data_IF_284969964852
#
_entry.id   IF_284969964852
#
_cell.length_a   1.000
_cell.length_b   1.000
_cell.length_c   1.000
_cell.angle_alpha   90.00
_cell.angle_beta   90.00
_cell.angle_gamma   90.00
#
_symmetry.space_group_name_H-M   'P 1'
#
loop_
_entity.id
_entity.type
_entity.pdbx_description
1 polymer ?
#
# COMPACT_ATOMS: atom_id res chain seq x y z
N UNK A 1 -9.58 -32.38 -10.09
CA UNK A 1 -8.59 -32.85 -8.32
C UNK A 1 -8.54 -31.36 -7.75
N UNK A 2 -9.63 -31.03 -7.35
CA UNK A 2 -9.55 -29.45 -5.96
C UNK A 2 -8.19 -30.18 -4.90
N UNK A 3 -6.77 -29.20 -4.73
CA UNK A 3 -6.02 -29.64 -4.06
C UNK A 3 -7.17 -29.80 -2.74
N UNK A 4 -6.68 -30.62 -1.65
CA UNK A 4 -7.55 -31.24 -0.03
C UNK A 4 -7.59 -29.69 0.46
N UNK A 5 -8.54 -29.77 1.12
CA UNK A 5 -8.99 -28.18 1.13
C UNK A 5 -8.13 -27.20 1.90
N UNK A 6 -7.39 -27.18 2.22
CA UNK A 6 -6.45 -26.47 3.53
C UNK A 6 -5.52 -26.00 3.24
N UNK A 7 -4.94 -24.67 2.89
CA UNK A 7 -3.48 -24.78 2.85
C UNK A 7 -2.93 -23.20 4.21
N UNK A 8 -1.77 -23.73 4.42
CA UNK A 8 -1.32 -22.42 5.27
C UNK A 8 -0.71 -21.24 3.88
N UNK A 9 -1.82 -20.07 5.47
CA UNK A 9 -1.62 -18.74 4.59
C UNK A 9 -0.25 -18.19 4.30
N UNK A 10 0.65 -18.14 4.64
CA UNK A 10 2.36 -18.47 4.61
C UNK A 10 2.53 -18.68 3.00
N UNK A 11 2.35 -19.72 2.62
CA UNK A 11 2.54 -20.82 1.40
C UNK A 11 1.15 -20.24 0.45
N UNK A 12 0.41 -19.94 1.14
CA UNK A 12 -1.02 -19.77 -0.12
C UNK A 12 -0.52 -17.98 -0.42
N UNK A 13 -0.12 -16.76 -0.12
CA UNK A 13 0.57 -16.08 -0.14
C UNK A 13 1.60 -15.93 -0.85
N UNK A 14 2.73 -16.55 -0.51
CA UNK A 14 3.49 -17.13 -1.57
C UNK A 14 3.19 -17.75 -3.04
N UNK A 15 2.35 -18.68 -3.19
CA UNK A 15 2.35 -19.46 -4.48
C UNK A 15 1.40 -18.13 -5.16
N UNK A 16 0.28 -17.70 -4.55
CA UNK A 16 -0.27 -16.21 -5.54
C UNK A 16 0.13 -15.19 -5.68
N UNK A 17 1.96 -15.11 -5.55
CA UNK A 17 2.89 -14.32 -5.93
C UNK A 17 2.13 -12.52 -5.26
N UNK A 18 1.73 -12.62 -3.81
CA UNK A 18 1.27 -11.23 -3.65
C UNK A 18 2.57 -10.96 -2.81
N UNK A 19 3.13 -11.85 -2.60
CA UNK A 19 4.94 -11.84 -1.44
C UNK A 19 5.94 -12.45 -2.31
N UNK A 20 6.73 -11.85 -2.38
CA UNK A 20 8.21 -12.72 -3.23
C UNK A 20 8.71 -13.82 -2.12
N UNK A 21 8.74 -13.74 -0.76
CA UNK A 21 8.78 -15.01 -0.15
C UNK A 21 8.19 -15.91 1.12
N UNK A 22 7.88 -16.38 1.39
CA UNK A 22 7.25 -17.42 2.36
C UNK A 22 8.03 -16.48 3.72
N UNK A 23 9.26 -16.14 4.13
CA UNK A 23 9.49 -15.07 5.17
C UNK A 23 8.70 -14.02 5.58
N UNK A 24 8.43 -13.43 4.17
CA UNK A 24 8.02 -12.27 4.18
C UNK A 24 6.32 -12.14 4.46
N UNK A 25 5.74 -13.20 3.84
CA UNK A 25 4.61 -13.37 4.52
C UNK A 25 4.41 -13.95 5.67
N UNK A 26 5.29 -14.42 6.40
CA UNK A 26 4.97 -14.65 7.73
C UNK A 26 5.15 -12.95 8.39
N UNK A 27 6.40 -12.57 8.04
CA UNK A 27 6.41 -11.30 8.48
C UNK A 27 5.19 -10.21 8.77
N UNK A 28 4.70 -10.32 7.05
CA UNK A 28 3.51 -9.40 6.90
C UNK A 28 1.80 -9.83 8.06
N UNK A 29 1.52 -11.57 8.05
CA UNK A 29 0.95 -12.07 8.86
C UNK A 29 0.92 -11.77 10.45
N UNK A 30 2.09 -11.79 10.83
CA UNK A 30 2.23 -11.77 12.00
C UNK A 30 2.05 -10.20 12.30
N UNK A 31 2.52 -9.91 11.67
CA UNK A 31 2.61 -7.85 12.18
C UNK A 31 0.95 -7.41 11.56
N UNK A 32 0.41 -8.38 11.60
CA UNK A 32 -1.18 -8.38 10.98
C UNK A 32 -2.02 -7.33 10.37
N UNK A 33 -1.03 -7.42 8.82
CA UNK A 33 -1.59 -7.42 7.85
C UNK A 33 -2.38 -7.77 6.67
N UNK A 34 -2.78 -9.06 7.50
CA UNK A 34 -3.55 -10.09 7.01
C UNK A 34 -4.43 -10.40 7.90
N UNK A 35 -5.70 -10.66 7.27
CA UNK A 35 -7.21 -11.11 7.54
C UNK A 35 -7.35 -12.31 6.75
N UNK A 36 -8.40 -13.07 6.95
CA UNK A 36 -8.67 -14.40 6.83
C UNK A 36 -10.35 -14.09 7.77
N UNK A 37 -11.42 -14.01 6.48
CA UNK A 37 -12.77 -13.84 6.44
C UNK A 37 -12.92 -12.84 7.56
N UNK A 38 -12.20 -11.49 7.56
CA UNK A 38 -12.50 -10.31 8.95
C UNK A 38 -11.70 -10.60 9.60
N UNK A 39 -11.58 -11.98 9.59
CA UNK A 39 -10.46 -11.83 11.23
C UNK A 39 -9.20 -11.73 11.13
N UNK A 40 -8.47 -11.48 11.93
CA UNK A 40 -6.82 -11.07 11.87
C UNK A 40 -5.99 -12.74 11.73
N UNK A 41 -5.30 -12.85 10.85
CA UNK A 41 -4.56 -13.75 11.16
C UNK A 41 -3.25 -13.96 12.04
N UNK A 42 -3.61 -14.65 12.97
CA UNK A 42 -2.75 -14.83 13.73
C UNK A 42 -1.44 -15.25 13.81
N UNK A 43 -1.37 -16.72 13.19
CA UNK A 43 -0.01 -17.06 13.42
C UNK A 43 0.53 -17.24 11.23
N UNK A 44 1.15 -17.44 10.80
CA UNK A 44 1.83 -17.85 9.63
C UNK A 44 1.32 -19.20 8.57
N UNK A 45 1.25 -19.63 9.60
CA UNK A 45 0.64 -21.46 9.68
C UNK A 45 -0.96 -21.43 10.25
N UNK A 46 -2.11 -20.31 9.86
CA UNK A 46 -2.96 -20.27 9.73
C UNK A 46 -3.55 -21.07 8.62
N UNK A 47 -4.51 -21.36 8.73
CA UNK A 47 -5.43 -22.33 7.09
C UNK A 47 -6.61 -21.30 6.28
N UNK A 48 -6.10 -21.50 4.91
CA UNK A 48 -7.00 -20.85 3.96
C UNK A 48 -7.32 -21.85 3.28
N UNK A 49 -8.88 -21.46 2.80
CA UNK A 49 -9.88 -22.66 1.96
C UNK A 49 -10.54 -21.87 0.73
N UNK A 50 -10.44 -22.79 -0.01
CA UNK A 50 -11.45 -22.09 -1.21
C UNK A 50 -12.90 -21.09 -0.79
N UNK A 51 -12.93 -20.22 -1.37
CA UNK A 51 -14.34 -19.63 -0.37
C UNK A 51 -13.72 -18.67 0.52
N UNK A 52 -12.55 -18.63 1.01
CA UNK A 52 -12.38 -17.97 1.92
C UNK A 52 -11.66 -16.11 1.36
N UNK A 53 -12.39 -14.82 2.07
CA UNK A 53 -12.27 -13.61 1.98
C UNK A 53 -10.54 -13.52 2.43
N UNK A 54 -9.63 -13.04 1.67
CA UNK A 54 -8.21 -12.96 2.52
C UNK A 54 -8.36 -10.92 1.97
N UNK A 55 -7.77 -10.41 2.86
CA UNK A 55 -7.70 -8.77 3.25
C UNK A 55 -6.23 -8.74 3.32
N UNK A 56 -5.11 -8.04 2.47
CA UNK A 56 -3.78 -7.99 2.72
C UNK A 56 -3.04 -6.68 2.37
N UNK A 57 -2.75 -6.32 3.28
CA UNK A 57 -2.12 -4.53 3.44
C UNK A 57 -0.78 -4.78 2.97
N UNK A 58 -0.74 -4.20 1.43
CA UNK A 58 0.82 -3.75 1.00
C UNK A 58 1.41 -2.78 0.44
N UNK A 59 2.14 -2.17 1.00
CA UNK A 59 2.84 -0.92 0.66
C UNK A 59 1.97 -0.08 0.58
N UNK A 60 0.80 0.36 1.23
CA UNK A 60 -0.25 1.25 1.15
C UNK A 60 -1.24 1.03 0.15
N UNK A 61 -1.18 -0.12 -0.17
CA UNK A 61 -2.58 -0.78 -1.17
C UNK A 61 -3.32 -1.83 -0.01
N UNK A 62 -4.21 -2.07 -0.57
CA UNK A 62 -5.43 -3.24 0.04
C UNK A 62 -5.82 -3.90 -1.16
N UNK A 63 -5.61 -5.40 -0.97
CA UNK A 63 -5.61 -6.54 -2.06
C UNK A 63 -6.96 -6.90 -1.09
N UNK A 64 -8.02 -7.19 -1.89
CA UNK A 64 -9.16 -8.02 -1.26
C UNK A 64 -9.29 -9.18 -2.33
N UNK A 65 -9.11 -10.41 -1.58
CA UNK A 65 -8.70 -11.62 -2.53
C UNK A 65 -9.70 -12.52 -2.45
N UNK A 66 -10.64 -13.72 -3.17
CA UNK A 66 -11.62 -14.24 -2.28
C UNK A 66 -10.31 -15.42 -3.14
N UNK A 67 -10.29 -16.47 -2.14
CA UNK A 67 -9.69 -17.63 -2.59
C UNK A 67 -10.33 -18.98 -3.77
N UNK A 68 -9.94 -19.07 -4.13
CA UNK A 68 -10.66 -20.14 -5.75
C UNK A 68 -10.03 -21.82 -5.65
N UNK A 69 -8.56 -21.48 -5.06
CA UNK A 69 -7.79 -22.68 -5.21
C UNK A 69 -6.61 -22.63 -4.33
N UNK A 70 -6.63 -23.83 -3.83
CA UNK A 70 -4.97 -23.90 -2.75
C UNK A 70 -4.11 -24.01 -3.83
N UNK A 71 -3.10 -23.77 -3.56
CA UNK A 71 -1.60 -23.76 -4.45
C UNK A 71 -1.07 -24.78 -4.52
N UNK A 72 -0.72 -25.74 -5.80
CA UNK A 72 0.31 -26.88 -5.35
C UNK A 72 1.84 -26.26 -5.36
N UNK A 73 2.15 -25.24 -6.44
CA UNK A 73 3.22 -24.98 -6.76
C UNK A 73 3.11 -23.04 -6.87
N UNK A 74 4.33 -23.06 -6.91
CA UNK A 74 4.89 -21.24 -7.41
C UNK A 74 4.94 -21.12 -9.04
N UNK A 75 4.28 -20.91 -9.95
CA UNK A 75 3.87 -20.87 -11.07
C UNK A 75 4.21 -19.69 -11.57
N UNK A 76 4.26 -19.06 -12.84
CA UNK A 76 3.79 -18.31 -13.66
C UNK A 76 2.43 -17.23 -13.48
N UNK A 77 2.99 -16.11 -13.60
CA UNK A 77 1.42 -15.18 -13.19
C UNK A 77 0.28 -15.47 -13.50
N UNK A 78 0.22 -16.16 -14.78
CA UNK A 78 -1.22 -16.81 -15.24
C UNK A 78 -1.47 -17.81 -14.28
N UNK A 79 -0.83 -19.21 -14.00
CA UNK A 79 -1.00 -19.78 -12.79
C UNK A 79 -1.29 -19.14 -12.18
N UNK A 80 -0.84 -18.08 -11.22
CA UNK A 80 -1.21 -17.42 -9.85
C UNK A 80 -2.38 -16.74 -9.74
N UNK A 81 -2.70 -16.32 -10.87
CA UNK A 81 -3.81 -15.79 -11.00
C UNK A 81 -5.36 -16.40 -10.94
N UNK A 82 -4.85 -18.16 -11.06
CA UNK A 82 -6.29 -19.02 -10.84
C UNK A 82 -6.26 -19.37 -9.63
N UNK A 83 -5.54 -18.91 -8.36
CA UNK A 83 -5.75 -19.34 -6.82
C UNK A 83 -6.50 -18.20 -6.05
N UNK A 84 -7.03 -17.29 -6.64
CA UNK A 84 -7.78 -16.23 -6.37
C UNK A 84 -8.72 -15.56 -7.52
N UNK A 85 -9.77 -14.79 -6.67
CA UNK A 85 -10.53 -13.78 -7.80
C UNK A 85 -10.44 -12.09 -6.69
N UNK A 86 -9.64 -11.84 -7.92
CA UNK A 86 -9.20 -9.94 -7.27
C UNK A 86 -10.56 -9.48 -7.20
N UNK A 87 -11.09 -8.77 -6.18
CA UNK A 87 -11.99 -8.13 -5.31
C UNK A 87 -11.24 -6.55 -4.72
N UNK A 88 -10.12 -6.68 -5.29
CA UNK A 88 -9.75 -5.32 -4.13
C UNK A 88 -10.51 -4.04 -5.10
N UNK A 89 -10.72 -3.32 -3.93
CA UNK A 89 -11.61 -1.66 -4.45
C UNK A 89 -10.15 -0.97 -5.42
N UNK A 90 -10.98 -0.33 -6.44
CA UNK A 90 -9.93 0.33 -7.28
C UNK A 90 -8.97 1.10 -6.48
N UNK A 91 -7.92 0.88 -6.65
CA UNK A 91 -6.76 2.09 -5.33
C UNK A 91 -7.41 3.17 -5.62
N UNK A 92 -7.88 3.94 -4.61
CA UNK A 92 -7.79 5.02 -4.64
C UNK A 92 -6.65 5.89 -5.14
N UNK A 93 -6.71 6.67 -6.12
CA UNK A 93 -5.63 7.61 -6.32
C UNK A 93 -5.20 7.95 -4.71
N UNK A 94 -3.91 8.09 -4.11
CA UNK A 94 -3.54 8.54 -3.65
C UNK A 94 -3.41 9.62 -4.09
N UNK A 95 -4.29 10.56 -3.16
CA UNK A 95 -4.35 11.79 -3.68
C UNK A 95 -3.09 12.49 -3.91
N UNK A 96 -3.47 12.51 -5.83
CA UNK A 96 -2.01 13.86 -6.34
C UNK A 96 -2.37 14.57 -5.01
N UNK A 97 -0.84 14.53 -4.45
CA UNK A 97 -0.09 15.30 -3.81
C UNK A 97 -0.47 16.81 -4.64
N UNK A 98 -1.70 17.70 -3.71
CA UNK A 98 -2.56 18.61 -5.02
C UNK A 98 -1.61 19.25 -6.05
N UNK A 99 -1.82 18.82 -7.33
CA UNK A 99 -1.02 20.05 -8.21
C UNK A 99 -2.09 21.45 -7.93
N UNK A 100 -3.16 21.21 -7.16
CA UNK A 100 -4.05 22.43 -7.22
C UNK A 100 -3.05 22.76 -5.40
N UNK A 101 -1.80 22.79 -5.12
CA UNK A 101 -1.24 24.02 -4.53
C UNK A 101 -2.21 25.27 -4.93
N UNK A 102 -3.41 25.61 -4.24
CA UNK A 102 -3.66 27.44 -3.84
C UNK A 102 -2.40 27.72 -3.53
N UNK A 103 -1.31 27.99 -4.46
CA UNK A 103 -0.48 28.64 -4.06
C UNK A 103 -0.88 29.49 -2.21
N UNK A 104 -0.23 29.44 -1.37
CA UNK A 104 -0.59 29.87 -0.38
C UNK A 104 -0.34 31.74 -1.05
N UNK A 105 -1.42 31.77 -1.02
CA UNK A 105 -0.89 33.96 -1.36
C UNK A 105 0.13 34.29 -0.22
N UNK A 106 0.92 34.39 -0.62
CA UNK A 106 1.73 34.86 0.92
C UNK A 106 1.53 35.90 0.28
N UNK A 107 1.11 37.15 0.79
CA UNK A 107 1.12 39.04 0.00
C UNK A 107 2.75 39.14 0.16
N UNK A 108 2.98 39.05 -1.31
CA UNK A 108 4.29 39.77 -1.68
C UNK A 108 4.79 40.96 -1.21
N UNK A 109 5.62 40.62 0.19
CA UNK A 109 6.36 42.00 1.14
C UNK A 109 6.71 41.60 2.30
N UNK A 110 6.27 39.80 3.26
CA UNK A 110 6.55 40.30 4.66
C UNK A 110 7.47 39.26 4.90
N UNK A 111 8.49 39.48 4.14
CA UNK A 111 10.33 38.92 4.35
C UNK A 111 11.15 39.64 3.85
N UNK A 112 12.21 39.43 4.84
CA UNK A 112 13.41 40.17 4.85
C UNK A 112 13.86 40.80 3.24
N UNK A 113 14.33 42.11 3.22
CA UNK A 113 14.56 43.24 2.59
C UNK A 113 15.55 43.04 1.46
N UNK A 114 15.19 42.77 0.29
CA UNK A 114 15.75 42.24 -0.61
C UNK A 114 17.12 43.33 -1.39
N UNK A 115 17.97 43.05 -1.67
CA UNK A 115 19.28 43.83 -1.45
C UNK A 115 19.36 44.94 -2.00
N UNK A 116 18.00 45.21 -3.38
CA UNK A 116 18.06 46.69 -3.88
C UNK A 116 16.76 47.52 -3.00
N UNK A 117 15.99 46.68 -1.69
CA UNK A 117 14.89 47.55 -1.72
C UNK A 117 15.73 47.68 0.33
N UNK A 118 16.98 47.46 0.52
CA UNK A 118 17.53 47.82 1.56
C UNK A 118 18.52 48.81 1.12
N UNK A 119 18.97 48.88 -0.38
CA UNK A 119 19.85 50.22 -0.72
C UNK A 119 18.63 51.45 -0.71
N UNK A 120 17.42 51.26 -1.35
CA UNK A 120 16.38 52.07 -1.26
C UNK A 120 16.06 52.65 0.01
N UNK A 121 15.96 51.57 0.68
CA UNK A 121 15.74 51.98 2.35
C UNK A 121 17.21 52.77 2.64
N UNK A 122 18.47 52.31 2.71
CA UNK A 122 19.55 53.70 2.92
C UNK A 122 19.54 54.72 2.41
N UNK A 123 18.93 55.31 1.33
CA UNK A 123 18.99 56.18 0.17
C UNK A 123 18.00 57.17 0.65
N UNK A 124 16.78 56.54 1.51
CA UNK A 124 15.70 57.30 1.68
C UNK A 124 15.93 58.13 3.28
N UNK A 125 16.34 57.30 4.61
CA UNK A 125 17.02 57.18 5.71
C UNK A 125 18.22 58.13 5.64
N UNK A 126 19.20 58.83 4.62
CA UNK A 126 20.07 59.81 4.43
C UNK A 126 19.02 61.07 4.15
N UNK A 127 18.92 61.89 5.52
CA UNK A 127 19.09 63.55 5.42
C UNK A 127 19.20 63.64 6.99
N UNK A 128 20.74 64.45 6.77
CA UNK A 128 21.59 65.55 7.63
C UNK A 128 22.62 64.28 8.56
#
# INVERSE_FOLDING_TARGET
>A
MVGEGRQRIDKWLFFSRAVKSRSLAAKIVVAGRVRINRDKAAQASDLVKPGDVLTITLEGRILVWKVVNCGTRRGPADEARLLYEDMSPTPTPKGGAVRDAIPALREAGSGRPTKRERRQTDRLLGDD
#
